data_IF_584858665293
#
_entry.id   IF_584858665293
#
_cell.length_a   1.000
_cell.length_b   1.000
_cell.length_c   1.000
_cell.angle_alpha   90.00
_cell.angle_beta   90.00
_cell.angle_gamma   90.00
#
_symmetry.space_group_name_H-M   'P 1'
#
loop_
_entity.id
_entity.type
_entity.pdbx_description
1 polymer ?
#
# COMPACT_ATOMS: atom_id res chain seq x y z
N UNK A 1 -13.71 -6.36 -28.50
CA UNK A 1 -14.56 -6.07 -27.51
C UNK A 1 -14.30 -6.86 -26.41
N UNK A 2 -13.63 -6.03 -25.48
CA UNK A 2 -13.27 -7.06 -24.03
C UNK A 2 -14.56 -7.43 -22.97
N UNK A 3 -14.83 -8.47 -23.39
CA UNK A 3 -16.13 -8.76 -21.82
C UNK A 3 -15.96 -8.23 -20.84
N UNK A 4 -17.18 -8.05 -19.93
CA UNK A 4 -17.17 -7.58 -18.48
C UNK A 4 -15.93 -8.04 -18.17
N UNK A 5 -15.81 -9.71 -18.28
CA UNK A 5 -15.25 -10.86 -17.46
C UNK A 5 -13.65 -10.56 -17.55
N UNK A 6 -13.05 -10.17 -18.72
CA UNK A 6 -11.97 -9.89 -19.08
C UNK A 6 -11.52 -8.41 -18.40
N UNK A 7 -13.00 -7.81 -18.17
CA UNK A 7 -12.44 -6.35 -17.37
C UNK A 7 -12.27 -6.53 -15.86
N UNK A 8 -12.87 -7.38 -15.55
CA UNK A 8 -13.22 -7.56 -13.66
C UNK A 8 -11.71 -8.35 -13.87
N UNK A 9 -11.58 -9.67 -14.54
CA UNK A 9 -9.80 -10.59 -14.18
C UNK A 9 -8.82 -9.50 -14.24
N UNK A 10 -9.03 -8.35 -14.90
CA UNK A 10 -7.72 -7.19 -15.18
C UNK A 10 -7.71 -6.54 -13.67
N UNK A 11 -8.63 -6.15 -12.95
CA UNK A 11 -8.46 -5.94 -11.97
C UNK A 11 -8.16 -6.46 -10.66
N UNK A 12 -7.79 -8.01 -10.97
CA UNK A 12 -6.90 -8.92 -10.24
C UNK A 12 -5.69 -8.86 -10.01
N UNK A 13 -5.41 -8.19 -11.06
CA UNK A 13 -3.83 -8.74 -11.83
C UNK A 13 -2.88 -7.20 -11.36
N UNK A 14 -3.78 -5.90 -11.21
CA UNK A 14 -3.36 -4.55 -10.56
C UNK A 14 -3.42 -4.89 -8.85
N UNK A 15 -2.57 -5.28 -8.60
CA UNK A 15 -2.04 -5.83 -7.12
C UNK A 15 -2.77 -4.39 -6.12
N UNK A 16 -3.95 -4.52 -6.40
CA UNK A 16 -4.54 -3.43 -4.95
C UNK A 16 -4.77 -4.74 -4.17
N UNK A 17 -3.72 -5.24 -3.32
CA UNK A 17 -4.52 -5.91 -2.15
C UNK A 17 -4.93 -5.12 -1.04
N UNK A 18 -6.30 -5.06 -0.99
CA UNK A 18 -7.04 -4.41 0.21
C UNK A 18 -6.38 -3.95 1.42
N UNK A 19 -6.32 -3.34 2.18
CA UNK A 19 -5.59 -2.89 3.73
C UNK A 19 -6.45 -3.66 4.13
N UNK A 20 -5.29 -4.82 4.84
CA UNK A 20 -6.71 -5.68 6.05
C UNK A 20 -7.14 -4.82 7.10
N UNK A 21 -7.81 -3.61 6.68
CA UNK A 21 -8.47 -2.95 7.31
C UNK A 21 -9.57 -2.63 7.53
N UNK A 22 -10.67 -3.03 7.94
CA UNK A 22 -12.23 -2.56 7.07
C UNK A 22 -12.55 -1.67 8.33
N UNK A 23 -12.16 -0.67 8.06
CA UNK A 23 -13.00 0.42 9.51
C UNK A 23 -14.59 0.15 8.79
N UNK A 24 -15.30 0.04 10.23
CA UNK A 24 -16.69 -0.35 9.75
C UNK A 24 -16.92 0.93 9.41
N UNK A 25 -18.33 0.84 8.56
CA UNK A 25 -19.00 1.75 7.57
C UNK A 25 -19.16 2.50 8.60
N UNK A 26 -19.22 4.05 9.01
CA UNK A 26 -20.31 4.89 9.80
C UNK A 26 -21.36 5.35 8.55
N UNK A 27 -22.54 5.73 9.13
CA UNK A 27 -23.45 5.79 8.44
C UNK A 27 -23.49 7.54 7.97
N UNK A 28 -23.85 7.85 6.59
CA UNK A 28 -24.50 9.05 6.08
C UNK A 28 -24.35 11.00 6.75
N UNK A 29 -23.12 10.71 7.41
CA UNK A 29 -22.83 12.50 7.44
C UNK A 29 -20.90 13.09 7.72
N UNK A 30 -20.53 12.59 7.05
CA UNK A 30 -18.57 12.76 7.26
C UNK A 30 -18.35 12.67 6.36
N UNK A 31 -18.15 13.58 4.92
CA UNK A 31 -17.56 14.22 3.37
C UNK A 31 -16.09 14.48 4.59
N UNK A 32 -15.40 13.44 4.35
CA UNK A 32 -13.79 14.11 3.89
C UNK A 32 -13.09 14.94 4.03
N UNK A 33 -12.38 15.21 4.77
CA UNK A 33 -11.33 15.65 4.45
C UNK A 33 -10.65 14.60 4.33
N UNK A 34 -9.72 14.08 3.60
CA UNK A 34 -8.68 13.52 3.77
C UNK A 34 -7.49 14.22 4.43
N UNK A 35 -6.83 13.92 5.79
CA UNK A 35 -6.17 14.66 6.77
C UNK A 35 -5.07 14.28 5.72
N UNK A 36 -4.24 15.13 5.40
CA UNK A 36 -3.06 15.70 4.60
C UNK A 36 -2.50 14.40 5.35
N UNK A 37 -2.50 13.15 4.39
CA UNK A 37 -1.53 12.23 5.46
C UNK A 37 -0.56 11.85 4.52
N UNK A 38 0.50 11.61 5.46
CA UNK A 38 1.67 11.01 4.82
C UNK A 38 1.23 9.90 3.95
N UNK A 39 2.15 9.59 2.91
CA UNK A 39 1.91 8.29 1.50
C UNK A 39 3.04 8.02 1.41
N UNK A 40 3.41 6.76 1.25
CA UNK A 40 4.43 5.53 1.55
C UNK A 40 5.14 6.08 -0.04
N UNK A 41 5.99 6.35 -0.52
CA UNK A 41 7.21 6.68 -1.25
C UNK A 41 7.30 5.61 -2.40
N UNK A 42 6.97 4.45 -2.12
CA UNK A 42 7.24 2.82 -2.50
C UNK A 42 6.17 2.39 -3.15
N UNK A 43 4.63 1.89 -1.84
CA UNK A 43 3.48 2.06 -2.20
C UNK A 43 2.32 2.62 -2.13
N UNK A 44 2.68 3.88 -2.36
CA UNK A 44 1.20 4.51 -2.08
C UNK A 44 0.35 4.91 -1.61
N UNK A 45 0.65 3.73 -0.82
CA UNK A 45 -0.30 3.87 0.35
C UNK A 45 -0.36 5.23 1.33
N UNK A 46 -1.73 5.47 2.29
CA UNK A 46 -1.59 6.31 3.19
C UNK A 46 -1.20 6.05 4.17
N UNK A 47 -0.99 6.63 5.13
CA UNK A 47 -0.72 6.20 7.00
C UNK A 47 -1.69 5.22 7.40
N UNK A 48 -3.21 5.76 7.12
CA UNK A 48 -3.90 5.01 7.66
C UNK A 48 -4.72 3.68 7.03
N UNK A 49 -3.92 3.48 5.95
CA UNK A 49 -3.84 1.94 5.54
C UNK A 49 -2.37 1.06 5.72
N UNK A 50 -2.08 1.74 6.38
CA UNK A 50 -0.78 1.01 6.95
C UNK A 50 0.00 0.28 8.73
N UNK A 51 0.09 -0.44 8.54
CA UNK A 51 0.56 -0.73 10.49
C UNK A 51 1.15 0.52 11.27
N UNK A 52 2.51 0.61 10.10
CA UNK A 52 3.51 1.61 10.99
C UNK A 52 3.93 2.20 9.43
N UNK A 53 3.60 3.71 9.97
CA UNK A 53 4.90 4.65 8.41
C UNK A 53 5.88 5.25 9.45
N UNK A 54 6.93 5.13 8.87
CA UNK A 54 8.32 5.60 8.93
C UNK A 54 8.16 7.08 8.04
N UNK A 55 7.72 8.42 8.49
CA UNK A 55 8.08 9.58 7.91
C UNK A 55 9.32 9.83 8.15
N UNK A 56 10.47 10.49 6.98
CA UNK A 56 11.40 11.32 6.87
C UNK A 56 11.05 12.88 6.74
N UNK A 57 11.90 13.91 6.15
CA UNK A 57 11.84 15.16 5.78
C UNK A 57 11.48 14.76 4.66
N UNK A 58 11.74 14.12 3.76
CA UNK A 58 12.00 13.87 2.12
C UNK A 58 10.68 12.41 1.55
N UNK A 59 10.94 11.46 2.79
CA UNK A 59 10.77 10.25 1.91
C UNK A 59 10.30 9.56 3.13
N UNK A 60 9.07 9.19 2.79
CA UNK A 60 8.32 8.05 3.73
C UNK A 60 8.13 6.93 3.46
N UNK A 61 7.89 5.49 3.95
CA UNK A 61 8.04 3.95 3.97
C UNK A 61 7.20 3.52 5.03
N UNK A 62 6.27 2.34 4.83
CA UNK A 62 5.68 2.01 5.62
C UNK A 62 6.33 0.48 5.66
N UNK A 63 5.41 -0.24 6.98
CA UNK A 63 6.24 -1.77 7.25
C UNK A 63 5.67 -2.95 6.31
N UNK A 64 5.24 -2.67 5.64
CA UNK A 64 5.09 -3.63 4.67
C UNK A 64 6.40 -3.63 3.25
N UNK A 65 6.65 -2.45 3.32
CA UNK A 65 7.73 -1.67 2.22
C UNK A 65 9.23 -2.28 2.62
N UNK A 66 9.28 -2.10 4.21
CA UNK A 66 10.50 -2.19 4.95
C UNK A 66 10.84 -3.92 4.74
N UNK A 67 9.60 -4.53 5.08
CA UNK A 67 10.16 -5.87 4.86
C UNK A 67 10.33 -6.92 3.34
N UNK A 68 9.84 -6.15 2.83
CA UNK A 68 10.48 -6.21 1.07
C UNK A 68 11.41 -5.86 1.09
N UNK A 69 11.93 -4.48 1.34
CA UNK A 69 13.36 -4.28 1.50
C UNK A 69 14.44 -4.67 2.08
N UNK A 70 13.82 -5.49 3.42
CA UNK A 70 14.61 -6.48 3.81
C UNK A 70 14.85 -8.26 3.04
N UNK A 71 14.42 -8.51 2.47
CA UNK A 71 14.12 -9.85 1.52
C UNK A 71 15.22 -9.51 0.89
N UNK A 72 14.94 -8.17 -0.75
CA UNK A 72 16.03 -7.88 -1.19
C UNK A 72 17.01 -7.62 -1.03
N UNK A 73 17.20 -6.91 -0.21
CA UNK A 73 18.88 -6.84 0.87
C UNK A 73 19.33 -8.28 0.96
N UNK A 74 18.66 -9.18 1.91
CA UNK A 74 19.55 -10.45 2.15
C UNK A 74 19.74 -11.18 1.17
N UNK A 75 18.65 -10.99 -0.13
CA UNK A 75 19.17 -11.84 -1.43
C UNK A 75 20.62 -11.21 -2.17
N UNK A 76 20.77 -10.17 -2.42
CA UNK A 76 21.77 -9.53 -3.13
C UNK A 76 22.75 -9.69 -1.97
N UNK A 77 22.74 -10.06 -0.65
CA UNK A 77 24.29 -10.47 0.27
C UNK A 77 24.91 -11.49 -0.06
N UNK A 78 23.64 -12.95 -0.03
CA UNK A 78 23.88 -13.97 -0.71
C UNK A 78 24.27 -14.17 -2.46
N UNK A 79 24.40 -13.52 -3.19
CA UNK A 79 24.54 -13.41 -4.06
C UNK A 79 25.75 -12.99 -4.41
N UNK A 80 26.46 -12.29 -3.87
CA UNK A 80 27.74 -11.64 -3.65
C UNK A 80 29.04 -12.59 -2.74
N UNK A 81 28.65 -13.51 -2.33
CA UNK A 81 29.55 -14.66 -1.81
C UNK A 81 29.70 -15.70 -2.54
#
# INVERSE_FOLDING_TARGET
MICDECVRLSRDLVGTRPPKFTPTIPRSRDYALPASGVRCSFCNFHEDQVWKMVAGPDLAICDECIGLCEEIIAEGERART
#
